data_IF_106644352136
#
_entry.id   IF_106644352136
#
_cell.length_a   1.000
_cell.length_b   1.000
_cell.length_c   1.000
_cell.angle_alpha   90.00
_cell.angle_beta   90.00
_cell.angle_gamma   90.00
#
_symmetry.space_group_name_H-M   'P 1'
#
loop_
_entity.id
_entity.type
_entity.pdbx_description
1 polymer ?
#
# COMPACT_ATOMS: atom_id res chain seq x y z
N UNK A 1 -10.96 4.11 12.52
CA UNK A 1 -10.59 4.30 11.43
C UNK A 1 -11.11 3.31 10.06
N UNK A 2 -11.91 3.79 9.16
CA UNK A 2 -12.32 3.16 8.44
C UNK A 2 -11.71 3.09 7.25
N UNK A 3 -12.01 2.03 6.37
CA UNK A 3 -11.18 1.55 5.48
C UNK A 3 -11.42 2.54 4.12
N UNK A 4 -12.54 3.44 4.19
CA UNK A 4 -13.13 4.68 3.44
C UNK A 4 -11.91 5.73 3.31
N UNK A 5 -11.65 5.88 5.01
CA UNK A 5 -10.51 7.04 4.90
C UNK A 5 -9.18 6.59 4.49
N UNK A 6 -9.07 5.53 4.51
CA UNK A 6 -7.66 4.86 4.05
C UNK A 6 -7.32 4.92 2.58
N UNK A 7 -8.11 4.37 1.86
CA UNK A 7 -8.49 4.37 0.13
C UNK A 7 -8.56 6.14 -0.35
N UNK A 8 -9.24 6.46 0.45
CA UNK A 8 -9.07 7.93 0.08
C UNK A 8 -7.51 8.57 0.06
N UNK A 9 -6.66 8.40 1.34
CA UNK A 9 -5.69 8.86 1.50
C UNK A 9 -4.39 8.27 0.51
N UNK A 10 -5.01 7.03 0.20
CA UNK A 10 -3.70 6.43 -0.93
C UNK A 10 -4.57 6.77 -2.15
N UNK A 11 -5.37 6.86 -2.45
CA UNK A 11 -6.27 7.60 -4.04
C UNK A 11 -5.75 8.86 -4.06
N UNK A 12 -5.19 9.44 -3.44
CA UNK A 12 -5.18 10.90 -3.10
C UNK A 12 -2.70 11.18 -3.76
N UNK A 13 -2.46 9.63 -3.37
CA UNK A 13 -0.95 9.26 -3.69
C UNK A 13 -0.83 8.78 -5.22
N UNK A 14 -1.97 8.53 -5.86
CA UNK A 14 -1.93 7.52 -6.67
C UNK A 14 -0.85 8.34 -7.84
N UNK A 15 0.14 7.41 -8.14
CA UNK A 15 1.17 7.72 -9.19
C UNK A 15 2.25 8.53 -8.19
N UNK A 16 2.62 8.55 -7.09
CA UNK A 16 3.26 9.10 -5.96
C UNK A 16 4.27 7.81 -4.96
N UNK A 17 5.63 8.55 -5.22
CA UNK A 17 6.47 7.76 -4.20
C UNK A 17 5.66 7.75 -2.92
N UNK A 18 5.26 6.09 -2.46
CA UNK A 18 5.09 6.38 -1.25
C UNK A 18 5.67 4.72 -0.43
N UNK A 19 6.16 5.07 0.90
CA UNK A 19 6.40 4.13 1.91
C UNK A 19 5.35 3.15 2.46
N UNK A 20 5.43 2.43 2.52
CA UNK A 20 4.28 1.38 3.19
C UNK A 20 5.03 0.62 4.20
N UNK A 21 4.49 0.44 5.38
CA UNK A 21 4.70 -0.01 6.33
C UNK A 21 3.81 -1.26 6.70
N UNK A 22 3.88 -2.58 6.64
CA UNK A 22 3.04 -3.89 6.66
C UNK A 22 3.54 -4.45 7.76
N UNK A 23 2.41 -5.09 8.72
CA UNK A 23 2.63 -5.74 9.49
C UNK A 23 2.53 -7.38 8.83
N UNK A 24 3.66 -7.88 9.32
CA UNK A 24 3.61 -8.84 8.83
C UNK A 24 3.15 -10.02 10.04
N UNK A 25 3.43 -11.01 9.93
CA UNK A 25 2.71 -12.25 10.73
C UNK A 25 4.30 -12.35 11.87
N UNK A 26 3.48 -12.08 13.17
CA UNK A 26 4.63 -12.70 14.47
C UNK A 26 5.48 -11.50 14.66
N UNK A 27 5.52 -10.32 14.55
CA UNK A 27 5.07 -8.68 14.62
C UNK A 27 6.47 -8.31 14.24
N UNK A 28 6.53 -8.84 13.05
CA UNK A 28 7.48 -8.44 11.99
C UNK A 28 6.94 -7.30 11.19
N UNK A 29 7.63 -6.23 11.19
CA UNK A 29 7.52 -4.97 10.21
C UNK A 29 8.09 -5.37 8.82
N UNK A 30 7.47 -4.91 8.19
CA UNK A 30 8.40 -4.99 6.46
C UNK A 30 7.81 -3.93 5.86
N UNK A 31 8.84 -2.97 5.23
CA UNK A 31 9.17 -2.39 4.85
C UNK A 31 9.09 -1.73 3.30
N UNK A 32 8.22 -1.51 2.61
CA UNK A 32 7.78 -1.15 1.38
C UNK A 32 8.05 -0.25 0.33
N UNK A 33 9.20 0.61 -0.69
CA UNK A 33 8.44 1.69 -1.33
C UNK A 33 8.46 1.46 -2.35
N UNK A 34 7.58 2.16 -2.95
CA UNK A 34 7.01 2.21 -4.52
C UNK A 34 6.16 3.50 -4.77
N UNK A 35 5.90 3.22 -6.04
CA UNK A 35 5.07 4.05 -6.32
C UNK A 35 2.99 3.28 -6.57
N UNK A 36 2.71 3.76 -5.93
CA UNK A 36 1.00 3.79 -6.09
C UNK A 36 0.60 3.40 -7.49
N UNK A 37 0.13 2.33 -7.89
CA UNK A 37 0.36 2.10 -9.48
C UNK A 37 -1.59 1.82 -9.61
N UNK A 38 -2.19 1.43 -8.65
CA UNK A 38 -4.06 1.47 -8.86
C UNK A 38 -4.45 1.03 -7.81
N UNK A 39 -5.25 1.38 -7.32
CA UNK A 39 -6.46 1.14 -6.12
C UNK A 39 -7.42 0.43 -6.53
N UNK A 40 -7.74 -0.18 -5.03
CA UNK A 40 -9.36 -0.85 -5.67
C UNK A 40 -9.73 -0.93 -4.09
N UNK A 41 -11.15 -1.25 -4.20
CA UNK A 41 -12.15 -0.93 -3.21
C UNK A 41 -11.90 -1.91 -1.74
N UNK A 42 -10.95 -2.84 -1.87
CA UNK A 42 -10.33 -3.30 -0.64
C UNK A 42 -8.38 -3.33 -0.63
N UNK A 43 -7.95 -3.12 -1.66
CA UNK A 43 -6.58 -3.39 -2.34
C UNK A 43 -6.14 -2.07 -2.88
N UNK A 44 -4.77 -2.34 -2.55
CA UNK A 44 -3.97 -1.29 -3.72
C UNK A 44 -2.89 -2.05 -4.33
N UNK A 45 -2.37 -1.43 -5.11
CA UNK A 45 -1.17 -2.03 -6.07
C UNK A 45 -0.19 -1.22 -5.98
N UNK A 46 1.08 -1.60 -5.63
CA UNK A 46 2.13 -0.55 -5.71
C UNK A 46 3.52 -1.68 -6.79
N UNK A 47 4.43 -0.62 -7.08
CA UNK A 47 5.30 -1.10 -8.20
C UNK A 47 5.89 -0.70 -7.33
N UNK A 48 7.21 -1.66 -7.00
CA UNK A 48 8.28 -1.02 -6.49
C UNK A 48 9.75 -1.24 -7.35
N UNK A 49 10.93 -0.49 -6.83
CA UNK A 49 11.72 -0.15 -7.33
C UNK A 49 12.36 -1.35 -8.52
N UNK A 50 12.49 -2.44 -8.32
CA UNK A 50 12.67 -3.18 -8.86
C UNK A 50 11.58 -3.94 -10.14
N UNK A 51 10.67 -3.04 -10.50
CA UNK A 51 9.74 -3.40 -10.90
C UNK A 51 8.75 -4.57 -10.59
N UNK A 52 8.92 -4.74 -9.79
CA UNK A 52 8.29 -5.87 -8.36
C UNK A 52 6.62 -4.89 -8.79
N UNK A 53 5.63 -6.05 -8.84
CA UNK A 53 4.25 -5.13 -8.53
C UNK A 53 3.92 -6.34 -7.11
N UNK A 54 3.66 -5.13 -6.08
CA UNK A 54 2.86 -6.04 -4.67
C UNK A 54 2.10 -5.47 -4.40
N UNK A 55 0.91 -6.30 -3.80
CA UNK A 55 -0.48 -5.69 -4.10
C UNK A 55 -0.70 -5.86 -2.12
N UNK A 56 -1.58 -4.99 -1.23
CA UNK A 56 -2.04 -4.90 0.20
C UNK A 56 -3.21 -4.77 0.49
N UNK A 57 -3.24 -4.81 1.02
CA UNK A 57 -4.83 -4.56 1.69
C UNK A 57 -4.61 -3.50 2.79
N UNK A 58 -5.33 -2.62 2.48
CA UNK A 58 -5.84 -1.28 3.69
C UNK A 58 -5.81 -1.29 4.65
N UNK A 59 -6.32 -2.54 5.34
CA UNK A 59 -6.11 -3.32 6.41
C UNK A 59 -5.06 -3.40 7.17
N UNK A 60 -4.12 -3.60 6.23
CA UNK A 60 -2.98 -4.69 6.77
C UNK A 60 -2.05 -3.37 6.84
N UNK A 61 -1.90 -1.94 7.05
CA UNK A 61 -1.28 -0.71 6.59
C UNK A 61 -1.86 0.46 7.47
#
# INVERSE_FOLDING_TARGET
MTIEKIKNNIDSKLGDNVKIIYNGSRNKKEEYSGIISETYNYIFIIKTNGDEIKSFSYRDV
#
